data_IF_857409110201
#
_entry.id   IF_857409110201
#
_cell.length_a   1.000
_cell.length_b   1.000
_cell.length_c   1.000
_cell.angle_alpha   90.00
_cell.angle_beta   90.00
_cell.angle_gamma   90.00
#
_symmetry.space_group_name_H-M   'P 1'
#
loop_
_entity.id
_entity.type
_entity.pdbx_description
1 polymer ?
#
# COMPACT_ATOMS: atom_id res chain seq x y z
N UNK A 1 4.13 -1.54 -19.93
CA UNK A 1 5.98 -1.94 -20.43
C UNK A 1 5.87 -2.77 -21.88
N UNK A 2 6.73 -2.11 -22.80
CA UNK A 2 6.64 -2.65 -24.36
C UNK A 2 7.63 -4.26 -24.00
N UNK A 3 6.44 -5.31 -24.53
CA UNK A 3 7.21 -6.80 -24.75
C UNK A 3 8.45 -6.68 -25.33
N UNK A 4 8.65 -5.74 -26.49
CA UNK A 4 9.89 -5.63 -27.26
C UNK A 4 11.11 -4.82 -26.24
N UNK A 5 11.08 -4.36 -24.94
CA UNK A 5 12.13 -3.95 -23.95
C UNK A 5 12.17 -5.21 -23.16
N UNK A 6 11.34 -6.29 -23.11
CA UNK A 6 11.91 -7.76 -21.98
C UNK A 6 12.33 -8.21 -23.06
N UNK A 7 12.03 -8.67 -24.47
CA UNK A 7 12.82 -9.35 -25.32
C UNK A 7 14.02 -8.90 -26.18
N UNK A 8 14.34 -7.74 -25.57
CA UNK A 8 15.85 -7.16 -25.51
C UNK A 8 16.85 -7.42 -24.44
N UNK A 9 15.89 -6.94 -23.34
CA UNK A 9 16.71 -7.47 -22.06
C UNK A 9 17.45 -8.96 -21.39
N UNK A 10 16.34 -9.69 -22.26
CA UNK A 10 16.52 -11.22 -22.23
C UNK A 10 17.73 -11.90 -23.31
N UNK A 11 17.78 -11.09 -24.51
CA UNK A 11 19.06 -10.81 -25.14
C UNK A 11 20.39 -10.52 -24.64
N UNK A 12 20.31 -9.64 -23.86
CA UNK A 12 21.17 -9.02 -23.24
C UNK A 12 22.02 -9.43 -22.24
N UNK A 13 21.02 -10.71 -21.37
CA UNK A 13 21.35 -10.74 -20.27
C UNK A 13 22.33 -12.80 -20.49
N UNK A 14 21.69 -13.19 -21.73
CA UNK A 14 22.56 -14.44 -22.74
C UNK A 14 23.69 -13.64 -23.09
N UNK A 15 23.64 -12.68 -23.57
CA UNK A 15 25.09 -12.51 -24.09
C UNK A 15 25.98 -11.77 -23.24
N UNK A 16 25.61 -11.23 -21.60
CA UNK A 16 26.42 -11.30 -20.95
C UNK A 16 26.59 -12.80 -20.27
N UNK A 17 26.19 -13.98 -19.98
CA UNK A 17 26.37 -14.83 -19.70
C UNK A 17 27.66 -15.65 -20.72
N UNK A 18 27.72 -15.54 -21.61
CA UNK A 18 28.35 -15.93 -22.80
C UNK A 18 29.72 -15.27 -23.03
N UNK A 19 29.58 -14.08 -22.47
CA UNK A 19 30.59 -13.22 -22.41
C UNK A 19 31.23 -13.41 -20.94
N UNK A 20 31.02 -13.84 -20.10
CA UNK A 20 30.99 -14.28 -18.41
C UNK A 20 32.01 -15.92 -18.52
N UNK A 21 31.82 -16.74 -19.60
CA UNK A 21 32.25 -17.69 -20.29
C UNK A 21 33.49 -17.92 -20.95
N UNK A 22 33.91 -16.60 -21.17
CA UNK A 22 34.78 -16.29 -22.47
C UNK A 22 35.86 -15.53 -21.57
N UNK A 23 37.58 -16.46 -21.64
CA UNK A 23 38.31 -15.58 -20.83
C UNK A 23 38.61 -14.18 -21.56
N UNK A 24 38.48 -13.89 -22.48
CA UNK A 24 38.40 -12.44 -23.30
C UNK A 24 36.99 -11.90 -24.09
N UNK A 25 35.96 -12.04 -23.51
CA UNK A 25 35.14 -11.67 -24.66
C UNK A 25 34.50 -10.63 -25.51
N UNK A 26 34.51 -10.75 -26.81
CA UNK A 26 34.37 -9.45 -28.11
C UNK A 26 32.83 -9.09 -27.70
N UNK A 27 32.68 -8.28 -27.47
CA UNK A 27 31.52 -7.36 -27.17
C UNK A 27 31.06 -7.01 -28.59
N UNK A 28 31.64 -6.57 -29.76
CA UNK A 28 31.20 -6.14 -30.58
C UNK A 28 30.58 -7.78 -31.41
N UNK A 29 31.30 -8.86 -31.01
CA UNK A 29 30.64 -9.93 -32.02
C UNK A 29 29.11 -10.33 -31.04
N UNK A 30 29.44 -10.78 -30.12
CA UNK A 30 28.51 -10.72 -28.81
C UNK A 30 27.40 -9.81 -29.39
N UNK A 31 27.92 -8.91 -29.27
CA UNK A 31 26.05 -7.82 -30.07
C UNK A 31 25.48 -8.20 -31.40
N UNK A 32 26.32 -8.65 -32.17
CA UNK A 32 25.87 -8.73 -33.30
C UNK A 32 25.13 -9.90 -33.30
N UNK A 33 25.72 -11.19 -32.93
CA UNK A 33 25.36 -12.77 -32.54
C UNK A 33 23.89 -12.30 -31.74
N UNK A 34 23.72 -11.67 -30.77
CA UNK A 34 22.78 -11.72 -30.16
C UNK A 34 21.61 -10.12 -29.96
N UNK A 35 22.06 -10.06 -31.38
CA UNK A 35 21.10 -8.29 -32.03
C UNK A 35 20.92 -7.27 -31.24
N UNK A 36 21.85 -6.98 -29.98
CA UNK A 36 21.75 -5.88 -29.57
C UNK A 36 22.86 -4.54 -29.29
N UNK A 37 22.42 -4.15 -28.61
CA UNK A 37 23.61 -2.69 -28.23
C UNK A 37 24.87 -3.19 -27.92
N UNK A 38 26.17 -3.18 -28.41
CA UNK A 38 27.21 -3.09 -27.81
C UNK A 38 27.24 -1.98 -26.45
N UNK A 39 27.25 -0.82 -26.39
CA UNK A 39 26.97 -0.12 -25.42
C UNK A 39 26.30 -0.48 -24.41
N UNK A 40 25.09 -1.08 -24.68
CA UNK A 40 24.38 -1.34 -23.42
C UNK A 40 24.81 -2.98 -22.86
N UNK A 41 25.24 -3.87 -23.79
CA UNK A 41 25.83 -5.04 -23.10
C UNK A 41 27.07 -4.84 -22.20
N UNK A 42 28.23 -4.07 -22.95
CA UNK A 42 28.90 -4.00 -21.85
C UNK A 42 28.63 -3.23 -20.10
N UNK A 43 27.75 -2.10 -20.65
CA UNK A 43 26.70 -1.73 -19.45
C UNK A 43 26.69 -2.95 -18.31
N UNK A 44 25.78 -3.33 -19.02
CA UNK A 44 25.28 -4.90 -18.53
C UNK A 44 26.42 -5.64 -18.11
N UNK A 45 27.43 -6.44 -18.44
CA UNK A 45 28.25 -7.50 -18.13
C UNK A 45 28.77 -6.35 -16.60
N UNK A 46 29.46 -4.90 -17.13
CA UNK A 46 29.94 -3.92 -15.90
C UNK A 46 28.69 -4.06 -14.56
N UNK A 47 28.25 -4.50 -14.63
CA UNK A 47 27.07 -4.30 -13.08
C UNK A 47 25.74 -3.82 -13.06
N UNK A 48 25.45 -2.99 -14.14
CA UNK A 48 24.93 -2.06 -14.25
C UNK A 48 22.94 -2.98 -14.63
N UNK A 49 22.53 -2.66 -13.24
CA UNK A 49 21.12 -3.64 -13.55
C UNK A 49 19.73 -2.77 -14.37
N UNK A 50 19.01 -3.25 -14.72
CA UNK A 50 18.06 -3.72 -15.72
C UNK A 50 17.35 -2.48 -15.04
N UNK A 51 16.12 -1.58 -15.76
CA UNK A 51 15.85 -0.55 -15.65
C UNK A 51 14.76 -0.51 -15.36
N UNK A 52 14.20 -2.11 -14.95
CA UNK A 52 13.16 -2.73 -14.21
C UNK A 52 13.53 -2.69 -12.45
N UNK A 53 14.48 -3.76 -12.80
CA UNK A 53 15.68 -3.97 -11.72
C UNK A 53 16.42 -2.93 -11.07
N UNK A 54 16.25 -2.02 -11.66
CA UNK A 54 17.04 -0.28 -11.24
C UNK A 54 15.56 -0.09 -9.31
N UNK A 55 15.95 -0.17 -8.57
CA UNK A 55 15.52 0.77 -7.42
C UNK A 55 15.27 2.08 -7.69
N UNK A 56 14.01 2.66 -7.86
CA UNK A 56 13.57 3.59 -8.62
C UNK A 56 14.63 4.37 -7.20
N UNK A 57 15.24 5.76 -7.35
CA UNK A 57 16.22 6.26 -6.61
C UNK A 57 15.27 7.40 -5.44
N UNK A 58 13.74 7.38 -5.83
CA UNK A 58 12.79 7.39 -4.89
C UNK A 58 11.99 6.80 -4.14
N UNK A 59 12.18 5.64 -4.01
CA UNK A 59 11.66 4.17 -3.23
C UNK A 59 12.26 4.22 -1.85
N UNK A 60 11.89 5.40 -1.39
CA UNK A 60 12.33 4.62 0.33
C UNK A 60 12.43 4.13 0.99
N UNK A 61 11.43 3.29 0.74
CA UNK A 61 11.43 1.80 1.96
C UNK A 61 11.76 1.07 0.44
N UNK A 62 12.52 -0.18 1.00
CA UNK A 62 12.99 -1.33 0.07
C UNK A 62 11.75 -2.04 -0.14
N UNK A 63 11.63 -3.40 -0.72
CA UNK A 63 10.13 -4.03 -0.97
C UNK A 63 9.66 -4.99 -0.19
N UNK A 64 10.72 -5.02 1.76
CA UNK A 64 10.23 -6.17 2.64
C UNK A 64 9.90 -4.98 3.49
N UNK A 65 9.65 -3.91 3.25
CA UNK A 65 9.54 -2.88 4.16
C UNK A 65 8.11 -2.36 3.59
N UNK A 66 8.05 -2.48 2.75
CA UNK A 66 6.66 -2.31 1.87
C UNK A 66 5.73 -3.29 1.94
N UNK A 67 6.09 -4.45 1.93
CA UNK A 67 5.28 -5.93 1.93
C UNK A 67 5.28 -5.71 3.70
N UNK A 68 6.11 -5.84 4.74
CA UNK A 68 5.26 -5.16 5.98
C UNK A 68 4.54 -4.01 6.41
N UNK A 69 4.84 -2.96 5.21
CA UNK A 69 3.70 -2.07 5.73
C UNK A 69 2.43 -2.11 5.47
N UNK A 70 2.08 -3.46 4.26
CA UNK A 70 1.29 -3.44 3.57
C UNK A 70 0.30 -4.53 4.34
N UNK A 71 1.19 -5.54 5.07
CA UNK A 71 0.49 -6.33 5.71
C UNK A 71 -0.02 -5.74 7.29
N UNK A 72 0.41 -4.43 7.63
CA UNK A 72 0.18 -4.16 8.32
C UNK A 72 -1.14 -3.35 8.23
N UNK A 73 -1.25 -3.09 7.01
CA UNK A 73 -2.15 -2.20 6.62
C UNK A 73 -3.28 -3.27 6.62
N UNK A 74 -3.58 -4.56 5.78
CA UNK A 74 -4.37 -5.48 5.77
C UNK A 74 -4.74 -5.77 7.25
N UNK A 75 -3.68 -5.97 8.44
CA UNK A 75 -3.41 -6.40 9.73
C UNK A 75 -5.33 -5.46 10.46
N UNK A 76 -5.04 -4.08 10.04
CA UNK A 76 -5.60 -3.07 10.40
C UNK A 76 -7.33 -2.83 10.00
N UNK A 77 -7.42 -3.19 8.86
CA UNK A 77 -8.56 -2.92 7.81
C UNK A 77 -9.41 -4.35 8.08
N UNK A 78 -9.02 -5.47 8.93
CA UNK A 78 -9.37 -6.94 9.19
C UNK A 78 -9.97 -6.54 10.64
N UNK A 79 -9.34 -6.10 11.12
CA UNK A 79 -9.78 -5.49 12.45
C UNK A 79 -11.05 -4.14 12.96
N UNK A 80 -11.34 -3.69 11.55
CA UNK A 80 -12.38 -2.52 11.27
C UNK A 80 -11.67 -1.46 11.75
N UNK A 81 -10.19 -0.88 11.79
CA UNK A 81 -9.63 0.55 11.80
C UNK A 81 -8.76 0.47 10.35
N UNK A 82 -9.51 0.66 9.63
CA UNK A 82 -8.80 1.08 8.01
C UNK A 82 -7.88 2.20 8.05
N UNK A 83 -6.29 2.20 8.22
CA UNK A 83 -5.74 3.42 8.05
C UNK A 83 -5.67 4.74 7.83
N UNK A 84 -5.64 5.71 8.26
CA UNK A 84 -5.28 7.30 7.58
C UNK A 84 -3.90 7.15 6.72
N UNK A 85 -3.82 8.20 6.33
CA UNK A 85 -2.66 8.53 5.37
C UNK A 85 -1.63 9.08 6.55
N UNK A 86 -1.83 9.70 8.10
CA UNK A 86 -0.98 9.93 8.18
C UNK A 86 -0.91 8.55 9.26
N UNK A 87 -1.61 7.27 9.93
CA UNK A 87 -0.95 6.46 9.93
C UNK A 87 0.06 6.00 9.54
N UNK A 88 0.05 6.04 8.29
CA UNK A 88 0.43 4.67 7.37
C UNK A 88 1.94 5.53 7.10
N UNK A 89 2.09 7.34 6.98
CA UNK A 89 2.98 7.65 6.64
C UNK A 89 4.17 7.32 8.24
N UNK A 90 3.25 7.43 9.42
CA UNK A 90 3.83 7.22 11.14
C UNK A 90 4.56 5.69 10.83
N UNK A 91 3.65 4.92 11.04
CA UNK A 91 4.59 3.61 10.05
C UNK A 91 5.59 3.12 9.28
N UNK A 92 5.57 3.94 8.56
CA UNK A 92 6.94 4.05 7.12
C UNK A 92 7.95 4.61 7.74
N UNK A 93 7.64 5.85 8.31
CA UNK A 93 8.71 6.31 9.57
C UNK A 93 9.31 5.45 10.58
N UNK A 94 8.66 4.94 10.93
CA UNK A 94 9.24 3.97 11.79
C UNK A 94 9.73 2.81 11.49
N UNK A 95 9.21 2.17 10.30
CA UNK A 95 9.88 1.38 9.80
C UNK A 95 11.39 2.16 9.05
N UNK A 96 11.21 3.01 8.58
CA UNK A 96 12.68 3.48 8.13
C UNK A 96 13.55 3.85 9.54
N UNK A 97 13.53 4.39 10.61
CA UNK A 97 13.73 4.61 12.35
C UNK A 97 14.83 3.07 12.39
N UNK A 98 14.12 2.29 12.52
CA UNK A 98 14.22 1.53 12.86
C UNK A 98 15.25 0.21 11.76
N UNK A 99 14.70 0.94 10.45
CA UNK A 99 16.47 -0.18 10.03
C UNK A 99 17.63 1.03 9.58
N UNK A 100 17.82 2.63 10.49
CA UNK A 100 18.65 3.08 10.09
C UNK A 100 19.51 2.74 11.94
N UNK A 101 21.06 3.08 11.85
CA UNK A 101 21.65 3.02 13.13
C UNK A 101 21.49 4.51 13.97
N UNK A 102 21.27 4.22 14.93
CA UNK A 102 21.18 5.49 15.79
C UNK A 102 21.45 6.73 15.56
N UNK A 103 23.09 6.68 15.25
CA UNK A 103 24.02 8.10 14.78
C UNK A 103 23.36 8.31 13.59
N UNK A 104 22.90 8.11 12.62
CA UNK A 104 22.33 8.36 11.23
C UNK A 104 21.25 8.49 11.08
N UNK A 105 19.89 8.76 11.27
CA UNK A 105 18.38 8.86 11.29
C UNK A 105 18.05 9.56 10.28
N UNK A 106 16.96 8.68 9.59
CA UNK A 106 16.77 9.31 7.89
C UNK A 106 15.97 9.66 8.17
N UNK A 107 16.13 10.70 7.18
CA UNK A 107 14.89 11.93 6.92
C UNK A 107 13.77 11.53 6.77
N UNK A 108 12.61 12.06 7.75
CA UNK A 108 11.36 11.90 7.52
C UNK A 108 10.71 11.88 6.08
N UNK A 109 9.24 11.09 6.15
CA UNK A 109 8.89 10.95 4.45
C UNK A 109 7.76 12.43 4.45
N UNK A 110 7.84 13.07 4.16
CA UNK A 110 7.39 14.29 3.09
C UNK A 110 5.58 13.79 3.06
N UNK A 111 4.87 14.58 3.17
CA UNK A 111 3.02 14.66 3.52
C UNK A 111 2.89 13.65 2.12
N UNK A 112 3.37 14.33 1.05
CA UNK A 112 2.82 13.50 -0.68
C UNK A 112 3.52 12.07 -0.81
N UNK A 113 4.06 11.54 -0.11
CA UNK A 113 4.77 10.23 -0.15
C UNK A 113 3.87 8.88 -0.10
N UNK A 114 2.74 9.17 0.82
CA UNK A 114 1.74 8.40 0.90
C UNK A 114 0.78 8.36 -0.26
N UNK A 115 0.32 9.61 -0.73
CA UNK A 115 -0.29 9.79 -2.22
C UNK A 115 0.62 9.18 -3.09
N UNK A 116 1.62 9.01 -3.45
CA UNK A 116 2.50 8.27 -4.46
C UNK A 116 2.35 6.83 -4.28
N UNK A 117 2.93 6.63 -2.79
CA UNK A 117 2.50 5.44 -2.26
C UNK A 117 1.74 4.33 -3.04
N UNK A 118 0.26 5.21 -2.46
CA UNK A 118 -1.12 4.96 -3.02
C UNK A 118 -1.30 4.62 -4.21
N UNK A 119 -0.57 5.52 -5.31
CA UNK A 119 -1.22 5.52 -6.61
C UNK A 119 -0.12 4.74 -7.39
N UNK A 120 1.52 4.04 -6.69
CA UNK A 120 1.98 3.90 -7.80
C UNK A 120 2.36 1.96 -7.23
N UNK A 121 1.95 2.05 -5.97
CA UNK A 121 2.25 0.60 -5.15
C UNK A 121 1.46 -0.19 -4.24
N UNK A 122 0.74 0.57 -4.46
CA UNK A 122 -0.33 0.02 -3.10
C UNK A 122 -0.99 -1.16 -4.68
N UNK A 123 -1.31 -2.41 -3.54
CA UNK A 123 -1.76 -3.50 -4.37
C UNK A 123 -3.09 -3.47 -4.41
N UNK A 124 -3.96 -4.20 -5.74
CA UNK A 124 -4.73 -3.67 -6.00
C UNK A 124 -5.99 -4.60 -5.63
N UNK A 125 -6.24 -5.25 -4.49
CA UNK A 125 -6.76 -5.41 -2.93
C UNK A 125 -6.95 -4.45 -2.50
N UNK A 126 -6.34 -3.71 -2.17
CA UNK A 126 -6.73 -2.34 -1.55
C UNK A 126 -7.01 -0.80 -2.33
N UNK A 127 -7.94 -0.04 -1.46
CA UNK A 127 -8.50 0.70 -2.26
C UNK A 127 -8.17 2.09 -1.37
N UNK A 128 -7.99 3.46 -1.55
CA UNK A 128 -8.11 4.51 -1.18
C UNK A 128 -9.19 5.00 -1.56
N UNK A 129 -10.19 4.70 -0.15
CA UNK A 129 -11.36 5.47 0.45
C UNK A 129 -11.60 6.58 1.08
N UNK A 130 -12.30 7.54 0.82
CA UNK A 130 -12.93 8.49 1.25
C UNK A 130 -14.16 8.07 2.62
N UNK A 131 -13.54 8.13 3.78
CA UNK A 131 -14.30 7.91 4.61
C UNK A 131 -15.51 9.17 5.42
N UNK A 132 -16.99 8.66 4.81
CA UNK A 132 -17.59 9.64 5.68
C UNK A 132 -17.71 9.70 7.41
N UNK A 133 -17.76 10.98 7.92
CA UNK A 133 -17.88 11.08 9.75
C UNK A 133 -19.43 10.41 9.66
N UNK A 134 -19.38 9.64 10.86
CA UNK A 134 -20.82 9.92 11.51
C UNK A 134 -21.56 10.78 11.58
N UNK A 135 -22.72 11.18 11.24
CA UNK A 135 -23.33 12.22 10.89
C UNK A 135 -23.60 13.29 11.56
N UNK A 136 -22.87 14.04 12.15
CA UNK A 136 -22.21 15.15 13.54
C UNK A 136 -23.26 14.99 14.01
N UNK A 137 -25.06 15.87 12.82
CA UNK A 137 -26.32 15.71 13.64
C UNK A 137 -26.21 14.78 14.25
N UNK A 138 -26.21 13.49 14.29
CA UNK A 138 -26.63 12.50 14.49
C UNK A 138 -25.77 12.12 16.02
N UNK A 139 -24.18 12.41 15.96
CA UNK A 139 -24.05 13.11 17.49
C UNK A 139 -24.05 13.29 18.00
N UNK A 140 -24.61 14.90 17.71
CA UNK A 140 -24.51 16.08 18.78
C UNK A 140 -26.45 16.20 19.14
N UNK A 141 -27.50 15.44 18.32
CA UNK A 141 -28.45 15.25 18.51
C UNK A 141 -29.45 14.00 19.29
N UNK A 142 -27.57 13.13 19.73
CA UNK A 142 -28.03 12.21 20.80
C UNK A 142 -28.05 12.81 22.10
N UNK A 143 -29.12 12.89 22.48
CA UNK A 143 -29.69 13.30 24.15
C UNK A 143 -29.70 12.05 24.45
N UNK A 144 -28.60 11.66 25.93
CA UNK A 144 -28.26 10.83 26.59
C UNK A 144 -29.95 10.53 27.23
N UNK A 145 -30.37 11.60 28.09
CA UNK A 145 -31.73 11.36 28.36
C UNK A 145 -33.25 10.84 27.55
N UNK A 146 -33.08 11.44 26.23
CA UNK A 146 -34.01 10.77 25.57
C UNK A 146 -33.69 9.51 25.04
N UNK A 147 -32.39 8.88 24.53
CA UNK A 147 -32.42 7.39 24.80
C UNK A 147 -32.60 6.64 25.47
N UNK A 148 -31.95 7.09 26.57
CA UNK A 148 -32.47 6.30 27.54
C UNK A 148 -34.00 5.94 27.47
N UNK A 149 -34.90 7.36 28.19
CA UNK A 149 -36.64 6.98 27.64
C UNK A 149 -36.50 6.28 26.60
N UNK A 150 -35.98 6.57 25.62
CA UNK A 150 -36.56 5.46 24.11
C UNK A 150 -36.14 4.13 24.55
N UNK A 151 -35.00 3.74 24.75
CA UNK A 151 -34.78 2.27 25.87
C UNK A 151 -35.39 1.55 26.53
N UNK A 152 -35.99 2.48 27.91
CA UNK A 152 -36.85 2.34 28.49
C UNK A 152 -38.66 1.69 28.14
N UNK A 153 -38.89 2.41 26.82
CA UNK A 153 -39.77 2.32 26.14
C UNK A 153 -40.21 1.06 25.40
N UNK A 154 -38.54 1.03 25.03
CA UNK A 154 -38.52 -0.26 24.22
C UNK A 154 -38.75 -1.68 24.46
N UNK A 155 -37.79 -1.72 25.76
CA UNK A 155 -37.60 -3.18 26.56
C UNK A 155 -38.72 -3.71 26.82
N UNK A 156 -39.74 -3.44 26.98
CA UNK A 156 -40.86 -4.11 27.62
C UNK A 156 -41.77 -4.46 26.30
N UNK A 157 -41.11 -3.82 25.38
CA UNK A 157 -42.33 -4.57 23.83
C UNK A 157 -41.41 -5.29 23.44
N UNK A 158 -39.74 -5.27 23.32
CA UNK A 158 -39.13 -6.35 22.84
C UNK A 158 -39.18 -7.77 23.66
N UNK A 159 -39.80 -7.80 24.84
CA UNK A 159 -40.14 -9.20 25.55
C UNK A 159 -41.46 -9.66 25.21
N UNK A 160 -42.27 -9.08 24.18
CA UNK A 160 -42.74 -9.72 24.29
C UNK A 160 -42.78 -10.23 22.07
N UNK A 161 -41.68 -9.95 21.79
CA UNK A 161 -41.98 -10.40 20.47
C UNK A 161 -40.52 -11.36 21.07
N UNK A 162 -40.63 -12.65 20.38
CA UNK A 162 -39.89 -13.94 19.94
C UNK A 162 -38.24 -13.40 19.34
N UNK A 163 -37.20 -13.84 19.65
CA UNK A 163 -36.14 -13.58 19.12
C UNK A 163 -35.89 -13.61 17.18
N UNK A 164 -36.30 -14.71 17.19
CA UNK A 164 -36.67 -15.31 15.81
C UNK A 164 -37.28 -14.38 14.54
N UNK A 165 -38.24 -13.13 15.11
CA UNK A 165 -38.97 -12.01 14.53
C UNK A 165 -38.57 -10.82 15.10
N UNK A 166 -36.84 -10.99 15.45
CA UNK A 166 -36.04 -9.61 15.60
C UNK A 166 -34.70 -9.82 14.50
N UNK A 167 -35.29 -8.75 13.05
CA UNK A 167 -34.22 -8.40 12.17
C UNK A 167 -34.01 -7.25 12.46
N UNK A 168 -32.49 -7.11 12.28
CA UNK A 168 -31.67 -5.86 12.02
C UNK A 168 -31.97 -5.17 10.61
N UNK A 169 -32.17 -3.90 10.32
CA UNK A 169 -32.40 -3.36 9.15
C UNK A 169 -31.47 -2.11 8.95
N UNK A 170 -29.92 -2.56 9.14
CA UNK A 170 -28.87 -1.44 8.80
C UNK A 170 -27.67 -2.25 7.91
N UNK A 171 -27.86 -1.26 6.49
CA UNK A 171 -26.76 -0.87 5.71
C UNK A 171 -26.45 0.72 6.70
N UNK A 172 -25.21 0.72 7.35
CA UNK A 172 -23.82 1.60 7.16
C UNK A 172 -23.34 1.73 8.10
N UNK A 173 -21.78 0.76 8.52
CA UNK A 173 -20.81 0.70 8.80
C UNK A 173 -20.29 2.41 8.54
N UNK A 174 -20.30 2.75 10.08
CA UNK A 174 -18.98 3.83 10.82
C UNK A 174 -18.43 3.49 11.56
N UNK A 175 -16.69 3.89 11.56
CA UNK A 175 -16.00 3.56 12.32
C UNK A 175 -16.16 4.83 13.59
N UNK A 176 -16.06 4.47 14.32
CA UNK A 176 -15.82 4.89 15.67
C UNK A 176 -14.36 5.94 15.35
N UNK A 177 -14.53 7.13 15.58
CA UNK A 177 -13.53 8.43 16.62
C UNK A 177 -13.22 9.66 15.95
N UNK A 178 -13.67 9.68 14.34
CA UNK A 178 -13.60 10.89 13.80
C UNK A 178 -14.40 11.98 12.96
N UNK A 179 -14.72 13.04 13.85
CA UNK A 179 -16.13 13.86 12.83
C UNK A 179 -15.67 14.77 11.65
N UNK A 180 -14.93 14.49 10.86
CA UNK A 180 -14.25 14.71 9.61
C UNK A 180 -14.19 13.43 8.79
N UNK A 181 -14.45 14.11 7.43
CA UNK A 181 -14.16 12.90 6.15
C UNK A 181 -12.58 12.82 6.35
N UNK A 182 -12.52 11.57 6.11
CA UNK A 182 -10.75 11.09 5.75
C UNK A 182 -10.49 10.11 5.06
N UNK A 183 -9.80 9.76 4.26
CA UNK A 183 -9.06 8.91 3.53
C UNK A 183 -8.23 8.13 4.08
N UNK A 184 -8.71 6.51 4.24
CA UNK A 184 -8.17 5.69 4.54
C UNK A 184 -7.82 4.51 3.81
N UNK A 185 -7.35 3.86 3.99
CA UNK A 185 -6.84 2.55 3.00
C UNK A 185 -7.80 1.27 3.37
N UNK A 186 -8.68 0.84 3.04
CA UNK A 186 -9.03 -0.56 2.98
C UNK A 186 -9.74 -1.45 1.98
N UNK A 187 -9.89 -2.64 1.69
CA UNK A 187 -10.07 -3.91 1.29
C UNK A 187 -11.64 -3.41 0.93
N UNK A 188 -12.18 -2.45 1.48
CA UNK A 188 -13.92 -2.62 1.14
C UNK A 188 -13.94 -1.38 0.49
N UNK A 189 -14.62 -1.11 -0.08
CA UNK A 189 -15.50 0.03 -0.34
C UNK A 189 -16.93 0.22 0.01
N UNK A 190 -16.66 1.28 0.64
CA UNK A 190 -17.49 2.47 1.31
C UNK A 190 -18.76 3.05 0.82
#
# INVERSE_FOLDING_TARGET
MSTEYQNSEARIQQACATARATDRPNFAALAREYRVSAPRLRARFNGRAPRNARQMAYKRLNNEQEASLVAWIRRLDSLYIPPTAGMVIASANALLRRASPPSSPPAPLGKDWVYRFVKERLPNDLNWVKQRPADQKRMSNEDIGILTAWYERLEPLLKRIPPKHIYNFDETGFALGQGRSQNVISQNKF
#
